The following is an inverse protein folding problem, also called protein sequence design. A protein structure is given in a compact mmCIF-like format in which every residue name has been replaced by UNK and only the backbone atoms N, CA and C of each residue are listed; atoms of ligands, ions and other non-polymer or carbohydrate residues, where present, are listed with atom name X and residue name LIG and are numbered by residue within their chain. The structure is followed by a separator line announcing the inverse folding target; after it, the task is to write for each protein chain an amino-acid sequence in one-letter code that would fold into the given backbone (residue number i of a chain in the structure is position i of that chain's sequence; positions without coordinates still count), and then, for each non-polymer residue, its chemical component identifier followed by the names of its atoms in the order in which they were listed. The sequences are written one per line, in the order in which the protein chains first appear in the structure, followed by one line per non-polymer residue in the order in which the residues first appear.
data_IF_263130045740
#
_entry.id   IF_263130045740
#
_cell.length_a   1.000
_cell.length_b   1.000
_cell.length_c   1.000
_cell.angle_alpha   90.00
_cell.angle_beta   90.00
_cell.angle_gamma   90.00
#
_symmetry.space_group_name_H-M   'P 1'
#
loop_
_entity.id
_entity.type
_entity.pdbx_description
1 polymer ?
#
# COMPACT_ATOMS: atom_id res chain seq x y z
N UNK A 1 34.60 -32.24 -16.72
CA UNK A 1 34.53 -31.13 -16.43
C UNK A 1 34.55 -29.46 -17.13
N UNK A 2 33.41 -29.05 -17.43
CA UNK A 2 33.95 -27.57 -17.97
C UNK A 2 34.58 -26.57 -17.47
N UNK A 3 35.52 -26.36 -18.28
CA UNK A 3 36.97 -25.22 -17.37
C UNK A 3 35.95 -24.15 -16.67
N UNK A 4 35.10 -23.67 -17.05
CA UNK A 4 33.88 -22.58 -16.88
C UNK A 4 33.38 -22.76 -15.94
N UNK A 5 33.37 -24.24 -15.48
CA UNK A 5 32.24 -24.54 -14.19
C UNK A 5 33.22 -24.52 -13.33
N UNK A 6 34.59 -25.06 -13.02
CA UNK A 6 36.06 -24.62 -12.17
C UNK A 6 36.12 -23.63 -11.90
N UNK A 7 36.08 -22.37 -13.03
CA UNK A 7 36.85 -21.28 -12.71
C UNK A 7 35.18 -20.25 -11.99
N UNK A 8 33.90 -21.16 -12.06
CA UNK A 8 32.69 -20.68 -11.17
C UNK A 8 33.09 -20.71 -9.48
N UNK A 9 33.67 -22.27 -9.57
CA UNK A 9 33.53 -22.48 -8.37
C UNK A 9 35.04 -21.87 -7.70
N UNK A 10 35.78 -21.56 -8.32
CA UNK A 10 37.02 -20.92 -7.70
C UNK A 10 36.82 -19.44 -7.28
N UNK A 11 35.89 -18.59 -7.49
CA UNK A 11 35.57 -17.43 -7.05
C UNK A 11 34.31 -17.35 -6.09
N UNK A 12 34.01 -18.64 -5.73
CA UNK A 12 32.72 -18.67 -5.32
C UNK A 12 33.50 -18.00 -3.34
N UNK A 13 34.50 -17.95 -2.80
CA UNK A 13 34.15 -17.15 -1.61
C UNK A 13 34.56 -16.20 -2.04
N UNK A 14 34.63 -15.34 -2.66
CA UNK A 14 34.37 -13.62 -3.10
C UNK A 14 32.52 -13.03 -2.86
N UNK A 15 32.17 -14.40 -2.81
CA UNK A 15 30.98 -13.85 -2.58
C UNK A 15 30.47 -13.61 -1.57
N UNK A 16 30.65 -14.29 -0.60
CA UNK A 16 29.68 -15.32 0.77
C UNK A 16 29.40 -13.83 1.63
N UNK A 17 29.97 -12.45 1.69
CA UNK A 17 29.39 -11.70 2.31
C UNK A 17 28.47 -10.51 1.83
N UNK A 18 27.65 -10.78 0.65
CA UNK A 18 26.84 -9.49 0.67
C UNK A 18 25.54 -10.04 0.09
N UNK A 19 24.32 -9.22 -0.10
CA UNK A 19 22.92 -9.65 0.01
C UNK A 19 22.65 -9.90 -1.25
N UNK A 20 22.63 -11.53 -1.41
CA UNK A 20 22.24 -11.99 -2.52
C UNK A 20 20.73 -12.10 -2.88
N UNK A 21 20.28 -11.26 -3.94
CA UNK A 21 19.14 -11.90 -5.05
C UNK A 21 19.87 -12.38 -5.78
N UNK A 22 18.77 -13.32 -6.93
CA UNK A 22 19.01 -14.19 -7.72
C UNK A 22 19.54 -13.30 -9.00
N UNK A 23 19.32 -12.04 -9.30
CA UNK A 23 20.36 -11.31 -10.36
C UNK A 23 21.51 -10.95 -9.75
N UNK A 24 21.86 -10.40 -8.56
CA UNK A 24 22.95 -10.40 -8.27
C UNK A 24 24.04 -11.82 -8.30
N UNK A 25 23.20 -12.95 -8.25
CA UNK A 25 23.94 -14.31 -8.60
C UNK A 25 24.48 -14.55 -10.20
N UNK A 26 23.45 -14.40 -11.00
CA UNK A 26 23.19 -14.24 -12.34
C UNK A 26 24.07 -13.68 -12.96
N UNK A 27 24.22 -12.12 -12.31
CA UNK A 27 25.45 -11.65 -13.25
C UNK A 27 26.63 -12.12 -12.90
N UNK A 28 27.05 -12.13 -11.48
CA UNK A 28 28.11 -12.70 -11.63
C UNK A 28 28.34 -13.97 -11.95
N UNK A 29 27.91 -14.85 -11.91
CA UNK A 29 27.44 -16.11 -13.01
C UNK A 29 28.22 -15.13 -14.67
N UNK A 30 27.63 -14.71 -15.00
CA UNK A 30 27.94 -14.25 -16.54
C UNK A 30 29.30 -13.56 -16.76
N UNK A 31 29.79 -13.17 -15.42
CA UNK A 31 30.76 -12.23 -15.30
C UNK A 31 31.90 -13.69 -15.80
N UNK A 32 31.92 -14.31 -15.54
CA UNK A 32 32.93 -16.01 -15.50
C UNK A 32 32.95 -16.35 -16.91
N UNK A 33 34.29 -15.93 -17.56
CA UNK A 33 34.44 -16.65 -19.00
C UNK A 33 33.97 -17.94 -19.17
N UNK A 34 33.00 -18.40 -20.68
CA UNK A 34 32.96 -18.80 -21.26
C UNK A 34 31.18 -19.77 -20.29
N UNK A 35 31.30 -18.91 -19.34
CA UNK A 35 29.33 -19.55 -18.76
C UNK A 35 28.44 -18.68 -19.62
N UNK A 36 28.64 -17.83 -20.56
CA UNK A 36 27.84 -17.24 -22.01
C UNK A 36 27.58 -18.74 -23.17
N UNK A 37 28.73 -19.14 -23.24
CA UNK A 37 29.07 -20.20 -24.05
C UNK A 37 28.43 -21.91 -24.13
N UNK A 38 28.77 -21.63 -22.38
CA UNK A 38 27.39 -22.97 -22.05
C UNK A 38 26.58 -22.40 -21.99
N UNK A 39 25.93 -21.81 -21.83
CA UNK A 39 24.01 -21.33 -22.09
C UNK A 39 23.68 -21.32 -22.96
N UNK A 40 24.04 -20.83 -23.90
CA UNK A 40 23.83 -20.76 -25.49
C UNK A 40 23.98 -21.93 -25.67
N UNK A 41 25.13 -23.17 -25.56
CA UNK A 41 24.82 -24.43 -26.51
C UNK A 41 24.63 -25.47 -25.84
N UNK A 42 24.75 -25.29 -24.27
CA UNK A 42 23.64 -26.79 -23.67
C UNK A 42 22.22 -26.23 -22.77
N UNK A 43 22.14 -25.06 -23.52
CA UNK A 43 20.68 -24.73 -22.26
C UNK A 43 20.03 -23.77 -23.43
N UNK A 44 20.38 -23.49 -25.08
CA UNK A 44 19.78 -23.06 -25.53
C UNK A 44 19.39 -21.13 -25.50
N UNK A 45 20.12 -20.59 -24.72
CA UNK A 45 19.18 -19.51 -24.58
C UNK A 45 20.27 -18.64 -25.83
N UNK A 46 19.12 -17.60 -25.79
CA UNK A 46 19.78 -16.41 -26.73
C UNK A 46 20.16 -15.45 -25.98
N UNK A 47 21.72 -14.82 -27.05
CA UNK A 47 22.61 -14.02 -26.52
C UNK A 47 21.55 -12.72 -26.10
N UNK A 48 20.52 -12.40 -26.43
CA UNK A 48 20.13 -11.58 -26.16
C UNK A 48 19.12 -11.51 -24.76
N UNK A 49 18.67 -12.51 -24.21
CA UNK A 49 18.35 -13.19 -22.80
C UNK A 49 19.56 -13.22 -22.18
N UNK A 50 20.64 -13.88 -22.05
CA UNK A 50 21.71 -13.24 -21.46
C UNK A 50 22.09 -11.80 -21.52
N UNK A 51 22.01 -10.71 -22.01
CA UNK A 51 21.99 -9.71 -21.91
C UNK A 51 21.21 -9.09 -20.93
N UNK A 52 19.96 -9.44 -21.04
CA UNK A 52 19.24 -9.17 -20.10
C UNK A 52 19.01 -9.45 -19.05
N UNK A 53 19.72 -10.50 -18.34
CA UNK A 53 20.11 -11.01 -17.64
C UNK A 53 21.75 -10.10 -16.71
N UNK A 54 21.98 -10.47 -17.54
CA UNK A 54 23.42 -9.10 -17.57
C UNK A 54 22.90 -7.99 -16.61
N UNK A 55 21.82 -7.44 -17.64
CA UNK A 55 21.75 -5.32 -17.18
C UNK A 55 21.10 -5.76 -16.24
N UNK A 56 20.36 -6.63 -15.41
CA UNK A 56 19.42 -6.89 -14.10
C UNK A 56 18.22 -6.43 -14.49
N UNK A 57 17.77 -6.72 -15.60
CA UNK A 57 16.39 -6.51 -16.09
C UNK A 57 15.45 -6.87 -15.37
N UNK A 58 15.66 -8.32 -15.58
CA UNK A 58 14.66 -9.57 -15.12
C UNK A 58 15.16 -10.70 -14.46
N UNK A 59 14.84 -10.90 -13.29
CA UNK A 59 15.04 -12.30 -12.53
C UNK A 59 15.20 -13.29 -13.49
N UNK A 60 16.09 -14.30 -13.23
CA UNK A 60 16.02 -15.73 -13.53
C UNK A 60 15.38 -16.54 -13.77
N UNK A 61 14.37 -17.19 -14.24
CA UNK A 61 13.71 -18.28 -14.31
C UNK A 61 14.05 -19.58 -13.94
N UNK A 62 13.70 -20.16 -12.42
CA UNK A 62 13.77 -21.36 -11.57
C UNK A 62 14.21 -22.00 -12.54
N UNK A 63 13.89 -22.58 -13.60
CA UNK A 63 14.81 -23.31 -14.50
C UNK A 63 15.84 -23.44 -14.81
N UNK A 64 16.50 -22.12 -15.07
CA UNK A 64 17.94 -21.78 -15.50
C UNK A 64 18.45 -22.00 -13.91
N UNK A 65 18.22 -21.70 -12.70
CA UNK A 65 18.76 -21.69 -11.72
C UNK A 65 18.34 -22.96 -11.06
N UNK A 66 18.39 -24.13 -11.40
CA UNK A 66 18.14 -25.64 -11.05
C UNK A 66 18.86 -26.47 -11.99
N UNK A 67 18.83 -25.96 -13.10
CA UNK A 67 20.07 -26.41 -14.07
C UNK A 67 21.26 -26.09 -14.19
N UNK A 68 21.65 -24.86 -13.39
CA UNK A 68 22.82 -23.95 -13.20
C UNK A 68 23.22 -25.15 -11.71
N UNK A 69 22.44 -25.13 -10.79
CA UNK A 69 22.25 -26.20 -9.22
C UNK A 69 22.72 -27.49 -9.83
N UNK A 70 21.66 -27.98 -11.12
CA UNK A 70 22.12 -29.66 -11.02
C UNK A 70 23.49 -30.00 -11.70
N UNK A 71 24.15 -28.74 -12.83
CA UNK A 71 25.06 -28.44 -13.27
C UNK A 71 26.59 -28.56 -12.92
N UNK A 72 26.24 -27.86 -11.70
CA UNK A 72 27.01 -27.53 -10.70
C UNK A 72 27.03 -28.66 -9.64
N UNK A 73 26.36 -29.47 -9.63
CA UNK A 73 25.82 -30.29 -8.18
C UNK A 73 25.76 -29.97 -6.77
N UNK A 74 25.06 -28.52 -6.74
CA UNK A 74 24.66 -27.91 -5.96
C UNK A 74 23.38 -27.63 -5.46
N UNK A 75 22.80 -27.80 -4.19
CA UNK A 75 21.35 -27.82 -4.22
C UNK A 75 20.64 -26.21 -4.23
N UNK A 76 19.52 -26.12 -4.61
CA UNK A 76 19.24 -25.27 -6.23
C UNK A 76 18.76 -23.88 -4.86
N UNK A 77 18.89 -24.19 -3.28
CA UNK A 77 18.40 -22.96 -2.57
C UNK A 77 20.01 -22.42 -2.46
N UNK A 78 21.07 -23.05 -2.49
CA UNK A 78 22.80 -22.34 -2.48
C UNK A 78 22.31 -21.68 -3.55
N UNK A 79 22.45 -22.03 -4.89
CA UNK A 79 22.69 -21.56 -6.20
C UNK A 79 21.70 -19.89 -6.09
N UNK A 80 20.74 -20.14 -5.59
CA UNK A 80 19.80 -19.29 -5.06
C UNK A 80 20.06 -18.05 -4.33
N UNK A 81 20.73 -18.73 -3.30
CA UNK A 81 21.53 -17.53 -2.38
C UNK A 81 23.03 -17.38 -2.79
N UNK A 82 23.63 -17.72 -3.65
CA UNK A 82 25.07 -17.15 -4.34
C UNK A 82 26.24 -18.29 -3.35
N UNK A 83 25.56 -19.40 -2.73
CA UNK A 83 26.90 -20.24 -1.66
C UNK A 83 27.05 -21.08 -2.71
N UNK A 84 28.08 -20.64 -3.34
CA UNK A 84 29.04 -22.41 -4.76
C UNK A 84 30.17 -22.14 -3.69
N UNK A 85 29.93 -23.36 -2.38
CA UNK A 85 31.08 -24.17 -1.97
C UNK A 85 31.58 -25.17 -2.62
N UNK A 86 32.98 -25.36 -2.47
CA UNK A 86 33.56 -26.82 -2.37
C UNK A 86 33.06 -27.84 -1.78
N UNK A 87 32.79 -29.03 -2.57
CA UNK A 87 32.04 -30.46 -1.79
C UNK A 87 33.02 -30.62 -0.17
N UNK A 88 34.38 -30.69 -0.48
CA UNK A 88 35.33 -31.11 0.40
C UNK A 88 34.68 -30.56 1.86
N UNK A 89 33.53 -29.78 2.20
CA UNK A 89 33.20 -28.80 3.46
C UNK A 89 31.69 -29.16 3.45
N UNK A 90 31.66 -30.33 3.37
CA UNK A 90 29.88 -31.22 3.84
C UNK A 90 29.69 -31.70 4.80
N UNK A 91 30.43 -31.62 5.55
CA UNK A 91 30.31 -32.29 6.64
C UNK A 91 30.00 -31.08 7.88
N UNK A 92 30.37 -29.53 7.63
CA UNK A 92 28.99 -28.87 8.23
C UNK A 92 27.46 -29.20 8.09
N UNK A 93 26.88 -29.61 9.07
CA UNK A 93 25.60 -29.43 8.77
C UNK A 93 24.79 -28.37 8.37
N UNK A 94 24.18 -28.26 7.21
CA UNK A 94 23.62 -27.23 6.77
C UNK A 94 22.75 -26.76 7.47
N UNK A 95 23.66 -26.14 8.60
CA UNK A 95 22.04 -25.22 9.79
C UNK A 95 22.13 -24.29 8.74
N UNK A 96 20.06 -24.44 8.10
CA UNK A 96 19.46 -24.20 7.86
C UNK A 96 18.90 -23.11 8.62
N UNK A 97 19.59 -21.92 8.62
CA UNK A 97 18.53 -20.47 9.01
C UNK A 97 17.35 -20.69 8.77
N UNK A 98 16.41 -21.83 8.85
CA UNK A 98 15.11 -21.97 9.87
C UNK A 98 15.58 -21.10 10.84
N UNK A 99 15.33 -20.06 10.67
CA UNK A 99 15.25 -18.70 11.94
C UNK A 99 14.20 -20.00 13.23
N UNK A 100 15.15 -20.27 14.08
CA UNK A 100 14.22 -20.66 15.03
C UNK A 100 13.32 -19.53 15.46
N UNK A 101 12.35 -19.09 14.98
CA UNK A 101 11.13 -18.40 15.63
C UNK A 101 10.86 -18.94 17.07
N UNK A 102 11.46 -18.26 17.43
CA UNK A 102 11.19 -18.57 19.23
C UNK A 102 9.67 -18.79 19.14
N UNK A 103 9.37 -19.42 19.93
CA UNK A 103 7.49 -19.16 19.65
C UNK A 103 7.06 -18.48 20.39
N UNK A 104 6.10 -17.56 19.38
CA UNK A 104 5.55 -16.25 19.84
C UNK A 104 4.67 -16.47 21.13
N UNK A 105 4.79 -15.84 21.90
CA UNK A 105 3.92 -15.75 22.95
C UNK A 105 2.61 -15.04 22.79
N UNK A 106 1.83 -15.44 22.35
CA UNK A 106 0.25 -15.80 22.03
C UNK A 106 -0.50 -14.84 22.99
N UNK A 107 -0.12 -14.92 24.53
CA UNK A 107 -1.18 -14.38 25.50
C UNK A 107 -0.48 -13.28 25.49
N UNK A 108 0.59 -12.90 25.55
CA UNK A 108 0.74 -11.42 25.90
C UNK A 108 0.39 -10.77 24.35
N UNK A 109 0.81 -11.21 23.10
CA UNK A 109 0.12 -10.47 22.06
C UNK A 109 -1.75 -10.29 22.20
N UNK A 110 -2.17 -11.00 22.68
CA UNK A 110 -3.42 -11.04 23.31
C UNK A 110 -3.73 -10.03 23.85
N UNK A 111 -3.15 -10.00 25.11
CA UNK A 111 -3.52 -8.69 26.10
C UNK A 111 -2.80 -7.35 25.85
N UNK A 112 -1.85 -7.19 24.68
CA UNK A 112 -0.92 -5.69 24.01
C UNK A 112 -3.00 -5.51 23.61
N UNK A 113 -3.12 -6.33 22.60
CA UNK A 113 -3.98 -6.02 21.57
C UNK A 113 -5.26 -5.92 21.95
N UNK A 114 -5.52 -6.62 23.00
CA UNK A 114 -6.99 -5.51 23.56
C UNK A 114 -6.42 -4.89 24.39
N UNK A 115 -5.80 -4.48 25.34
CA UNK A 115 -5.13 -3.10 25.35
C UNK A 115 -5.17 -1.80 24.14
N UNK A 116 -4.80 -2.24 23.43
CA UNK A 116 -5.19 -1.36 21.89
C UNK A 116 -6.55 -1.32 21.34
N UNK A 117 -7.32 -2.35 21.51
CA UNK A 117 -9.04 -2.44 21.02
C UNK A 117 -9.90 -1.87 22.26
N UNK A 118 -9.17 -1.51 23.50
CA UNK A 118 -10.00 -0.63 24.77
C UNK A 118 -9.45 0.20 25.07
N UNK A 119 -8.37 0.83 24.40
CA UNK A 119 -7.64 1.99 24.87
C UNK A 119 -8.63 3.25 24.49
N UNK A 120 -8.17 4.43 24.96
CA UNK A 120 -8.62 5.49 25.17
C UNK A 120 -8.82 5.88 23.61
N UNK A 121 -7.31 6.29 22.67
CA UNK A 121 -6.87 5.99 21.53
C UNK A 121 -7.53 5.75 20.50
N UNK A 122 -7.57 6.07 19.17
CA UNK A 122 -7.93 4.92 18.60
C UNK A 122 -6.38 4.76 17.58
N UNK A 123 -6.70 3.59 17.32
CA UNK A 123 -5.38 3.08 16.50
C UNK A 123 -5.51 1.68 15.13
N UNK A 124 -5.16 2.20 14.11
CA UNK A 124 -5.81 1.59 13.03
C UNK A 124 -4.87 0.38 12.94
N UNK A 125 -5.47 -0.60 12.95
CA UNK A 125 -5.25 -2.17 12.43
C UNK A 125 -3.86 -2.54 12.47
N UNK A 126 -3.62 -1.34 10.88
CA UNK A 126 -2.17 -1.89 10.48
C UNK A 126 -1.08 -1.28 11.33
N UNK A 127 -1.07 -0.15 12.07
CA UNK A 127 -0.07 0.25 12.63
C UNK A 127 -0.14 -0.39 14.49
N UNK A 128 -1.65 -1.00 14.76
CA UNK A 128 -1.50 -1.54 15.46
C UNK A 128 -0.67 -3.41 15.24
N UNK A 129 -0.44 -3.91 14.20
CA UNK A 129 0.37 -4.74 14.16
C UNK A 129 1.67 -4.31 14.14
N UNK A 130 1.72 -3.29 13.15
CA UNK A 130 3.37 -2.91 13.05
C UNK A 130 3.81 -2.74 14.71
N UNK A 131 3.31 -2.22 15.30
CA UNK A 131 3.57 -2.00 16.79
C UNK A 131 3.83 -3.30 17.63
N UNK A 132 3.31 -4.32 17.22
CA UNK A 132 3.41 -5.81 17.72
C UNK A 132 4.34 -6.46 17.07
N UNK A 133 5.05 -6.20 16.32
CA UNK A 133 5.55 -7.08 14.94
C UNK A 133 4.76 -8.30 14.35
N UNK A 134 3.33 -8.03 14.19
CA UNK A 134 2.64 -8.93 14.03
C UNK A 134 2.10 -8.88 12.79
N UNK A 135 1.84 -10.00 11.96
CA UNK A 135 1.38 -10.05 10.41
C UNK A 135 -0.42 -9.90 10.72
N UNK A 136 -0.79 -9.17 9.79
CA UNK A 136 -2.27 -8.77 9.57
C UNK A 136 -3.19 -10.04 9.51
N UNK A 137 -1.93 -10.83 8.64
CA UNK A 137 -3.03 -12.38 8.46
C UNK A 137 -2.95 -13.37 9.79
N UNK A 138 -1.84 -13.11 10.61
CA UNK A 138 -1.58 -13.90 11.59
C UNK A 138 -2.90 -13.07 13.05
N UNK A 139 -3.07 -11.45 12.60
CA UNK A 139 -3.67 -11.34 13.69
C UNK A 139 -5.14 -11.85 13.38
N UNK A 140 -5.62 -11.62 12.16
CA UNK A 140 -6.78 -12.16 11.84
C UNK A 140 -7.13 -13.83 12.20
N UNK A 141 -5.92 -14.49 11.91
CA UNK A 141 -6.54 -16.02 12.33
C UNK A 141 -6.67 -16.06 13.26
N UNK A 142 -5.76 -15.60 14.72
CA UNK A 142 -5.40 -15.80 15.89
C UNK A 142 -6.66 -15.19 16.86
N UNK A 143 -6.41 -13.84 16.22
CA UNK A 143 -7.63 -12.81 17.27
C UNK A 143 -8.53 -12.24 16.14
N UNK A 144 -9.39 -12.71 16.18
CA UNK A 144 -10.60 -12.44 14.85
C UNK A 144 -11.52 -10.82 15.54
N UNK A 145 -11.82 -11.50 16.84
CA UNK A 145 -12.58 -10.78 17.59
C UNK A 145 -11.78 -9.37 17.84
N UNK A 146 -10.65 -9.39 18.60
CA UNK A 146 -10.61 -8.14 18.54
C UNK A 146 -9.70 -7.69 17.78
N UNK A 147 -9.47 -7.93 16.59
CA UNK A 147 -9.17 -7.20 15.21
C UNK A 147 -10.71 -6.25 14.37
N UNK A 148 -11.68 -6.93 14.80
CA UNK A 148 -12.78 -7.27 14.68
C UNK A 148 -13.51 -5.26 15.12
N UNK A 149 -13.05 -5.64 16.24
CA UNK A 149 -12.96 -4.09 16.81
C UNK A 149 -12.53 -3.31 16.86
N UNK A 150 -11.02 -3.36 16.81
CA UNK A 150 -10.05 -2.43 16.61
C UNK A 150 -11.00 -1.31 15.02
N UNK A 151 -11.32 -2.59 14.10
CA UNK A 151 -11.60 -2.37 12.50
C UNK A 151 -13.08 -1.31 12.94
N UNK A 152 -13.89 -1.88 13.60
CA UNK A 152 -14.76 -1.25 13.80
C UNK A 152 -15.02 0.45 14.77
N UNK A 153 -14.14 0.28 15.60
CA UNK A 153 -13.75 1.60 16.38
C UNK A 153 -12.98 2.69 15.13
N UNK A 154 -12.35 1.94 13.82
CA UNK A 154 -11.66 3.01 13.31
C UNK A 154 -12.51 2.99 11.96
N UNK A 155 -13.64 2.46 11.76
CA UNK A 155 -15.12 3.16 11.49
C UNK A 155 -16.01 4.17 11.84
N UNK A 156 -16.18 4.00 12.78
CA UNK A 156 -16.66 4.78 14.09
C UNK A 156 -15.61 6.48 14.09
N UNK A 157 -14.29 6.22 14.33
CA UNK A 157 -13.60 7.39 14.74
C UNK A 157 -14.19 8.30 13.43
N UNK A 158 -13.64 7.58 11.96
CA UNK A 158 -13.53 8.21 10.68
C UNK A 158 -15.45 9.16 10.29
N UNK A 159 -15.60 8.17 11.06
CA UNK A 159 -17.19 8.48 10.53
C UNK A 159 -17.64 9.65 11.42
N UNK A 160 -17.17 9.71 12.62
CA UNK A 160 -17.47 11.19 13.58
C UNK A 160 -16.20 12.30 13.20
N UNK A 161 -15.04 11.89 12.66
CA UNK A 161 -14.29 13.17 12.17
C UNK A 161 -14.65 13.61 10.62
N UNK A 162 -15.50 12.92 9.82
CA UNK A 162 -16.23 13.31 8.55
C UNK A 162 -17.12 13.85 9.26
N UNK A 163 -18.22 13.81 9.82
CA UNK A 163 -19.21 14.43 10.48
C UNK A 163 -18.83 15.47 11.18
N UNK A 164 -17.67 15.80 11.96
CA UNK A 164 -17.56 16.90 12.34
C UNK A 164 -17.20 17.88 11.41
N UNK A 165 -15.84 17.15 10.58
CA UNK A 165 -15.75 18.14 9.26
C UNK A 165 -16.31 18.74 8.37
N UNK A 166 -17.78 17.81 8.45
CA UNK A 166 -18.70 18.35 7.39
C UNK A 166 -19.86 19.44 8.39
N UNK A 167 -19.34 19.04 9.46
CA UNK A 167 -20.83 20.18 10.75
C UNK A 167 -19.39 21.50 10.47
N UNK A 168 -18.54 21.67 10.82
CA UNK A 168 -17.35 22.74 10.10
C UNK A 168 -17.82 23.30 9.10
N UNK A 169 -17.67 23.18 8.27
CA UNK A 169 -17.91 23.64 6.60
C UNK A 169 -19.03 24.22 6.49
N UNK A 170 -20.35 23.59 6.93
CA UNK A 170 -21.55 23.87 7.21
C UNK A 170 -21.71 25.06 8.37
N UNK A 171 -21.04 25.37 9.64
CA UNK A 171 -20.97 26.27 10.08
C UNK A 171 -20.69 27.63 9.20
N UNK A 172 -19.39 27.46 8.77
CA UNK A 172 -18.76 28.06 7.91
C UNK A 172 -19.46 28.87 6.70
N UNK A 173 -19.97 28.03 5.64
CA UNK A 173 -21.00 28.53 5.11
C UNK A 173 -22.34 29.01 5.60
N UNK A 174 -23.08 29.21 7.15
CA UNK A 174 -23.81 29.31 7.59
C UNK A 174 -23.53 30.93 8.27
N UNK A 175 -22.10 31.34 8.47
CA UNK A 175 -21.66 32.74 8.59
C UNK A 175 -21.43 33.35 7.67
N UNK A 176 -21.18 32.45 6.31
CA UNK A 176 -21.00 33.19 4.74
C UNK A 176 -22.21 33.84 4.38
N UNK A 177 -23.13 32.82 4.74
CA UNK A 177 -24.79 33.17 3.98
C UNK A 177 -24.87 34.66 5.24
N UNK A 178 -24.98 34.46 6.60
CA UNK A 178 -25.52 35.55 7.68
C UNK A 178 -24.36 36.86 6.92
N UNK A 179 -23.34 37.10 6.99
CA UNK A 179 -22.28 37.66 6.41
C UNK A 179 -23.25 38.70 5.28
N UNK A 180 -23.95 37.97 4.10
CA UNK A 180 -23.78 38.14 2.90
C UNK A 180 -25.50 38.83 3.12
N UNK A 181 -26.30 38.29 3.94
CA UNK A 181 -27.36 38.91 4.35
C UNK A 181 -27.41 40.64 5.02
N UNK A 182 -26.71 40.71 5.91
CA UNK A 182 -26.37 41.78 6.98
C UNK A 182 -26.09 42.80 5.94
N UNK A 183 -24.73 42.30 4.93
CA UNK A 183 -24.47 43.13 3.92
C UNK A 183 -25.69 43.90 3.01
N UNK A 184 -26.80 43.23 3.21
CA UNK A 184 -27.84 43.93 2.12
C UNK A 184 -27.47 42.89 0.09
N UNK A 185 -26.43 41.96 0.83
CA UNK A 185 -26.32 41.11 -0.92
C UNK A 185 -26.78 39.64 -1.00
N UNK A 186 -27.95 39.47 -1.98
CA UNK A 186 -28.20 38.10 -2.15
C UNK A 186 -27.38 36.98 -1.71
N UNK A 187 -27.77 36.22 -1.43
CA UNK A 187 -26.74 34.76 -1.06
C UNK A 187 -26.60 33.76 -1.54
N UNK A 188 -26.02 34.15 -2.64
CA UNK A 188 -26.17 32.81 -4.07
C UNK A 188 -25.00 32.10 -3.75
N UNK A 189 -25.07 30.97 -4.02
CA UNK A 189 -24.35 29.34 -4.07
C UNK A 189 -22.71 29.88 -3.97
N UNK A 190 -22.54 30.98 -5.18
CA UNK A 190 -20.99 31.03 -5.58
C UNK A 190 -20.57 32.13 -4.46
N UNK A 191 -21.09 32.88 -4.51
CA UNK A 191 -20.66 33.93 -2.89
C UNK A 191 -20.42 33.36 -1.78
N UNK A 192 -21.42 32.44 -1.29
CA UNK A 192 -21.70 31.67 0.27
C UNK A 192 -20.31 30.82 -0.14
N UNK A 193 -19.49 30.33 -1.14
CA UNK A 193 -18.36 29.36 -1.27
C UNK A 193 -17.11 30.26 -1.50
N UNK A 194 -17.11 31.29 -1.83
CA UNK A 194 -16.56 32.47 -2.39
C UNK A 194 -15.84 33.17 -0.78
N UNK A 195 -16.56 33.26 0.19
CA UNK A 195 -16.53 33.31 1.33
C UNK A 195 -16.33 32.45 2.34
N UNK A 196 -16.96 31.62 2.49
CA UNK A 196 -16.60 30.08 3.31
C UNK A 196 -15.61 30.08 2.79
N UNK A 197 -14.47 29.22 1.36
CA UNK A 197 -13.79 28.72 1.53
C UNK A 197 -14.37 27.43 1.23
N UNK A 198 -15.28 27.13 1.61
CA UNK A 198 -16.18 25.65 1.26
C UNK A 198 -16.55 25.32 0.11
N UNK A 199 -16.52 23.96 -0.51
CA UNK A 199 -16.90 23.57 -1.57
C UNK A 199 -18.32 22.79 -1.14
N UNK A 200 -19.65 23.47 -1.95
CA UNK A 200 -20.80 22.55 -1.34
C UNK A 200 -20.85 20.88 -2.05
N UNK A 201 -19.99 20.88 -2.44
CA UNK A 201 -20.13 19.32 -3.35
C UNK A 201 -19.73 18.49 -2.26
N UNK A 202 -18.67 18.65 -1.10
CA UNK A 202 -17.99 18.05 0.08
C UNK A 202 -19.01 18.08 1.11
N UNK A 203 -20.14 18.78 1.11
CA UNK A 203 -21.27 18.95 2.07
C UNK A 203 -22.68 18.10 1.81
N UNK A 204 -22.89 17.68 0.45
CA UNK A 204 -24.15 17.17 -0.35
C UNK A 204 -25.49 17.75 0.17
N UNK A 205 -26.43 17.09 0.79
CA UNK A 205 -27.60 17.33 0.90
C UNK A 205 -28.08 17.84 2.05
N UNK A 206 -26.52 18.27 3.19
CA UNK A 206 -26.46 19.16 4.31
C UNK A 206 -26.46 20.60 3.40
N UNK A 207 -26.39 21.09 2.63
CA UNK A 207 -26.35 22.39 2.16
C UNK A 207 -27.60 22.87 2.26
N UNK A 208 -28.67 21.86 1.47
CA UNK A 208 -29.83 22.92 1.10
C UNK A 208 -30.68 23.05 2.16
N UNK A 209 -30.53 21.94 3.40
CA UNK A 209 -31.35 22.22 4.48
C UNK A 209 -30.94 23.01 5.02
N UNK A 210 -29.43 23.57 5.30
CA UNK A 210 -28.54 24.78 5.42
C UNK A 210 -29.76 26.00 5.48
N UNK A 211 -29.87 26.33 3.70
CA UNK A 211 -29.70 26.93 3.23
C UNK A 211 -31.47 27.46 3.28
N UNK A 212 -32.55 27.17 3.83
CA UNK A 212 -33.90 26.83 3.50
C UNK A 212 -34.04 27.49 5.58
N UNK A 213 -32.98 26.45 5.95
CA UNK A 213 -33.07 26.93 7.68
C UNK A 213 -32.59 28.51 8.06
N UNK A 214 -31.42 28.73 7.14
CA UNK A 214 -31.21 30.31 7.35
C UNK A 214 -31.99 31.88 7.09
N UNK A 215 -32.66 30.93 5.46
CA UNK A 215 -34.02 31.58 5.05
C UNK A 215 -35.16 31.90 5.75
N UNK A 216 -35.48 31.03 6.16
CA UNK A 216 -36.40 31.26 7.43
C UNK A 216 -36.45 31.77 8.46
N UNK A 217 -35.32 31.70 9.28
CA UNK A 217 -34.35 32.48 10.09
C UNK A 217 -34.55 33.85 9.93
N UNK A 218 -33.99 34.19 8.43
CA UNK A 218 -34.23 35.80 8.17
C UNK A 218 -35.89 36.42 7.87
N UNK A 219 -36.26 35.34 8.07
CA UNK A 219 -37.48 36.18 7.80
C UNK A 219 -38.39 36.29 6.79
N UNK A 220 -37.75 35.77 5.64
CA UNK A 220 -38.78 36.41 4.22
C UNK A 220 -38.07 37.96 4.22
N UNK A 221 -37.83 38.69 4.81
CA UNK A 221 -37.89 40.10 4.82
C UNK A 221 -37.14 40.97 4.11
N UNK A 222 -35.60 40.08 4.32
CA UNK A 222 -34.92 40.76 3.18
C UNK A 222 -35.26 41.20 1.90
N UNK A 223 -35.50 42.46 1.21
CA UNK A 223 -36.06 42.33 -0.18
C UNK A 223 -35.13 41.99 -1.13
N UNK A 224 -34.12 40.93 -0.54
CA UNK A 224 -33.52 39.94 -1.67
C UNK A 224 -34.26 38.61 -2.02
N UNK A 225 -35.12 38.92 -3.67
CA UNK A 225 -36.16 37.96 -3.82
C UNK A 225 -35.04 36.56 -4.50
N UNK A 226 -35.16 35.39 -4.06
CA UNK A 226 -34.84 34.29 -4.63
C UNK A 226 -35.46 33.66 -5.99
N UNK A 227 -34.95 34.48 -7.33
CA UNK A 227 -35.06 34.52 -8.25
C UNK A 227 -36.05 32.81 -8.40
N UNK A 228 -37.23 32.86 -8.72
CA UNK A 228 -37.90 31.14 -8.76
C UNK A 228 -36.97 30.74 -9.90
N UNK A 229 -37.06 29.10 -9.76
CA UNK A 229 -36.05 28.52 -11.15
C UNK A 229 -37.50 28.78 -12.19
N UNK A 230 -37.02 29.10 -13.43
CA UNK A 230 -37.72 29.68 -14.19
C UNK A 230 -38.57 28.07 -14.78
N UNK A 231 -39.63 27.69 -14.38
CA UNK A 231 -40.83 26.84 -15.31
C UNK A 231 -40.46 26.83 -16.73
N UNK A 232 -39.68 25.89 -16.74
CA UNK A 232 -39.59 25.74 -18.61
C UNK A 232 -41.31 25.44 -19.03
N UNK A 233 -41.63 26.87 -19.47
CA UNK A 233 -42.93 27.08 -20.55
C UNK A 233 -42.41 26.45 -21.52
N UNK A 234 -42.60 25.35 -22.26
CA UNK A 234 -42.54 25.11 -23.97
C UNK A 234 -44.04 25.64 -24.56
N UNK A 235 -43.56 26.37 -24.49
CA UNK A 235 -44.69 27.10 -26.18
C UNK A 235 -44.24 26.21 -27.15
N UNK A 236 -45.00 25.39 -27.12
CA UNK A 236 -45.56 24.99 -28.32
C UNK A 236 -46.41 25.50 -29.39
N UNK A 237 -45.94 26.30 -29.75
CA UNK A 237 -46.85 27.59 -30.48
C UNK A 237 -47.28 26.94 -31.79
N UNK A 238 -48.77 26.43 -32.48
CA UNK A 238 -49.25 25.71 -33.25
C UNK A 238 -48.84 27.07 -34.73
N UNK A 239 -48.36 26.80 -35.59
CA UNK A 239 -48.92 26.91 -36.91
C UNK A 239 -48.52 25.90 -37.87
#
# INVERSE_FOLDING_TARGET
MSKAIMSLLARAPEFADHGHDGRFTMRQLLAVTGVHELLISKFGFSRRTIWSYASGQWLPELALLATIASVSRQPLHRVIRGQVLPWSSADTSSIATSKIRTPRNWEVLERELEALASGPAYVNLEKACERLNLGRTAAKAHFPDLVARIVQRGKLSRAESSAATKRARLSEMRDAFRLLVAAGVYPSCRKIVKISGADFRTVGDGYKKMLDEEWLRVGGETNLRRRPASSTSVNRGGS
#
